data_IF_202739086829
#
_entry.id   IF_202739086829
#
_cell.length_a   1.000
_cell.length_b   1.000
_cell.length_c   1.000
_cell.angle_alpha   90.00
_cell.angle_beta   90.00
_cell.angle_gamma   90.00
#
_symmetry.space_group_name_H-M   'P 1'
#
loop_
_entity.id
_entity.type
_entity.pdbx_description
1 polymer ?
#
# COMPACT_ATOMS: atom_id res chain seq x y z
N UNK A 1 15.19 -7.97 27.17
CA UNK A 1 13.99 -8.80 26.82
C UNK A 1 13.97 -10.26 26.66
N UNK A 2 12.45 -11.01 26.91
CA UNK A 2 12.65 -12.22 27.28
C UNK A 2 12.52 -12.95 25.82
N UNK A 3 12.67 -13.72 25.02
CA UNK A 3 12.84 -14.21 23.71
C UNK A 3 11.54 -14.16 23.13
N UNK A 4 10.32 -14.28 24.18
CA UNK A 4 8.86 -14.13 23.25
C UNK A 4 8.42 -13.14 23.80
N UNK A 5 9.09 -11.98 24.47
CA UNK A 5 8.43 -10.43 24.06
C UNK A 5 9.69 -9.88 22.64
N UNK A 6 10.40 -10.74 22.34
CA UNK A 6 11.00 -10.10 21.03
C UNK A 6 10.52 -10.71 20.11
N UNK A 7 9.84 -11.91 19.83
CA UNK A 7 9.01 -12.62 18.74
C UNK A 7 7.93 -11.56 18.73
N UNK A 8 6.99 -11.66 19.60
CA UNK A 8 5.63 -10.85 20.35
C UNK A 8 6.00 -9.24 19.17
N UNK A 9 7.29 -8.46 19.56
CA UNK A 9 7.18 -7.43 19.01
C UNK A 9 7.67 -6.81 17.41
N UNK A 10 8.00 -8.33 17.14
CA UNK A 10 8.46 -8.33 15.61
C UNK A 10 7.50 -8.74 15.36
N UNK A 11 6.23 -9.87 15.53
CA UNK A 11 4.99 -10.30 14.93
C UNK A 11 4.06 -8.91 14.50
N UNK A 12 4.00 -8.09 15.92
CA UNK A 12 3.23 -7.22 16.09
C UNK A 12 3.83 -6.06 15.22
N UNK A 13 5.24 -5.78 15.08
CA UNK A 13 5.51 -4.89 14.50
C UNK A 13 4.92 -5.56 12.35
N UNK A 14 5.22 -6.33 12.52
CA UNK A 14 5.01 -6.98 11.15
C UNK A 14 3.64 -6.88 10.39
N UNK A 15 2.65 -7.24 11.29
CA UNK A 15 1.03 -7.32 10.61
C UNK A 15 1.09 -5.74 11.02
N UNK A 16 1.56 -4.96 11.45
CA UNK A 16 1.10 -3.58 11.55
C UNK A 16 1.73 -2.93 9.94
N UNK A 17 2.98 -3.35 9.54
CA UNK A 17 3.91 -2.61 8.31
C UNK A 17 2.75 -3.78 7.20
N UNK A 18 2.89 -4.99 7.34
CA UNK A 18 1.71 -5.57 6.14
C UNK A 18 0.83 -4.80 6.50
N UNK A 19 -0.06 -4.58 7.34
CA UNK A 19 -1.48 -4.04 7.09
C UNK A 19 -1.39 -2.54 6.21
N UNK A 20 -0.06 -2.08 6.45
CA UNK A 20 -0.18 -0.77 5.33
C UNK A 20 0.16 -0.95 4.35
N UNK A 21 0.69 -2.20 3.98
CA UNK A 21 1.51 -2.75 2.69
C UNK A 21 0.24 -2.99 1.46
N UNK A 22 -1.00 -3.71 2.72
CA UNK A 22 -1.83 -4.31 2.63
C UNK A 22 -3.01 -3.22 1.56
N UNK A 23 -3.43 -1.74 2.42
CA UNK A 23 -3.84 -0.76 1.78
C UNK A 23 -3.11 -0.22 0.78
N UNK A 24 -2.14 -0.16 0.01
CA UNK A 24 -1.62 0.22 -0.90
C UNK A 24 -1.68 -1.33 -2.06
N UNK A 25 -1.92 -2.48 -1.97
CA UNK A 25 -1.31 -3.62 -2.61
C UNK A 25 -3.15 -3.55 -2.91
N UNK A 26 -4.02 -3.40 -2.40
CA UNK A 26 -5.48 -3.72 -2.43
C UNK A 26 -6.22 -2.09 -3.86
N UNK A 27 -5.03 -1.39 -3.71
CA UNK A 27 -5.53 -0.02 -4.31
C UNK A 27 -4.80 -0.64 -5.78
N UNK A 28 -3.69 -1.22 -5.92
CA UNK A 28 -3.16 -1.58 -7.15
C UNK A 28 -3.63 -2.84 -7.52
N UNK A 29 -4.40 -4.05 -6.88
CA UNK A 29 -5.22 -4.88 -7.40
C UNK A 29 -6.59 -4.51 -7.89
N UNK A 30 -7.13 -2.95 -6.89
CA UNK A 30 -8.69 -2.78 -7.52
C UNK A 30 -8.23 -2.26 -8.98
N UNK A 31 -7.37 -1.45 -9.24
CA UNK A 31 -7.06 -0.73 -10.64
C UNK A 31 -6.61 -1.55 -11.21
N UNK A 32 -6.46 -2.66 -11.25
CA UNK A 32 -5.73 -3.92 -11.98
C UNK A 32 -6.52 -4.69 -12.32
N UNK A 33 -7.56 -4.97 -11.66
CA UNK A 33 -9.12 -5.76 -12.04
C UNK A 33 -9.96 -5.26 -13.06
N UNK A 34 -9.71 -3.82 -12.89
CA UNK A 34 -10.82 -3.41 -13.65
C UNK A 34 -10.16 -2.59 -15.66
N UNK A 35 -9.10 -2.42 -14.94
CA UNK A 35 -8.13 -1.48 -16.15
C UNK A 35 -7.24 -2.79 -17.06
N UNK A 36 -7.18 -3.78 -15.98
CA UNK A 36 -5.50 -4.60 -16.70
C UNK A 36 -4.32 -4.12 -17.19
N UNK A 37 -4.10 -2.95 -15.88
CA UNK A 37 -2.85 -2.35 -16.37
C UNK A 37 -2.12 -2.04 -14.68
N UNK A 38 -0.99 -1.75 -14.68
CA UNK A 38 -0.87 -1.15 -13.48
C UNK A 38 -0.58 0.03 -13.15
N UNK A 39 -0.84 0.80 -12.31
CA UNK A 39 -0.97 2.07 -11.83
C UNK A 39 0.61 2.46 -11.07
N UNK A 40 1.34 2.55 -11.74
CA UNK A 40 2.90 2.83 -11.33
C UNK A 40 3.29 4.12 -10.44
N UNK A 41 1.99 4.86 -10.57
CA UNK A 41 1.64 6.28 -9.54
C UNK A 41 1.47 6.24 -8.19
N UNK A 42 1.00 5.18 -8.05
CA UNK A 42 0.43 5.06 -7.00
C UNK A 42 1.02 5.20 -5.85
N UNK A 43 2.27 4.72 -5.56
CA UNK A 43 3.59 4.80 -4.76
C UNK A 43 3.45 6.03 -4.49
N UNK A 44 3.72 7.35 -5.44
CA UNK A 44 4.29 8.35 -5.56
C UNK A 44 2.95 9.15 -4.83
N UNK A 45 1.57 8.75 -4.93
CA UNK A 45 0.00 9.03 -4.13
C UNK A 45 0.10 8.84 -2.72
N UNK A 46 0.59 7.67 -2.60
CA UNK A 46 0.91 7.57 -1.26
C UNK A 46 1.85 8.35 -0.30
N UNK A 47 3.52 8.63 -0.95
CA UNK A 47 4.17 9.96 -0.62
C UNK A 47 3.94 10.85 -0.61
N UNK A 48 3.18 11.46 -1.51
CA UNK A 48 2.44 13.13 -1.44
C UNK A 48 1.78 12.96 -0.42
N UNK A 49 0.73 11.96 0.16
CA UNK A 49 -0.02 12.01 1.15
C UNK A 49 1.12 12.20 2.40
N UNK A 50 1.89 12.04 2.74
CA UNK A 50 2.98 12.35 3.77
C UNK A 50 2.91 13.80 3.55
N UNK A 51 3.73 14.38 2.46
CA UNK A 51 3.86 15.61 1.83
C UNK A 51 3.13 16.79 2.23
N UNK A 52 1.67 16.45 2.14
CA UNK A 52 0.26 17.27 1.89
C UNK A 52 -0.06 17.41 3.85
N UNK A 53 0.21 16.41 4.52
CA UNK A 53 0.20 16.13 5.78
C UNK A 53 1.26 17.13 6.44
N UNK A 54 2.68 16.98 5.97
CA UNK A 54 3.72 17.95 6.56
C UNK A 54 3.17 19.86 6.33
N UNK A 55 2.67 20.31 5.00
CA UNK A 55 2.62 21.36 4.71
C UNK A 55 1.19 21.41 5.38
N UNK A 56 -0.05 20.88 5.65
CA UNK A 56 -1.11 21.36 6.30
C UNK A 56 -1.25 21.44 7.37
N UNK A 57 -0.23 20.21 8.04
CA UNK A 57 -0.64 20.73 9.49
C UNK A 57 0.62 22.19 9.90
N UNK A 58 1.31 22.63 9.18
CA UNK A 58 1.96 23.90 9.52
C UNK A 58 0.75 24.78 9.48
N UNK A 59 -0.35 24.90 8.91
CA UNK A 59 -1.28 25.71 9.16
C UNK A 59 -2.81 25.62 10.31
N UNK A 60 -2.66 24.13 9.97
CA UNK A 60 -3.99 23.70 10.60
C UNK A 60 -3.76 22.76 11.86
N UNK A 61 -4.71 22.45 12.71
CA UNK A 61 -4.36 21.81 13.73
C UNK A 61 -4.57 20.17 13.01
N UNK A 62 -4.39 18.95 13.37
CA UNK A 62 -3.70 17.55 13.09
C UNK A 62 -5.18 17.30 13.17
N UNK A 63 -6.21 17.49 13.65
CA UNK A 63 -7.11 16.67 13.43
C UNK A 63 -8.65 17.11 12.21
N UNK A 64 -8.27 17.98 12.25
CA UNK A 64 -8.79 19.06 10.76
C UNK A 64 -7.45 18.79 9.06
N UNK A 65 -6.22 18.88 9.86
CA UNK A 65 -5.30 18.50 8.90
C UNK A 65 -6.04 17.05 8.16
N UNK A 66 -5.80 15.97 8.89
CA UNK A 66 -6.10 14.80 8.43
C UNK A 66 -7.40 14.49 7.65
N UNK A 67 -8.67 15.13 7.71
CA UNK A 67 -9.73 14.84 6.74
C UNK A 67 -9.26 16.26 5.25
N UNK A 68 -8.56 16.97 5.76
CA UNK A 68 -8.36 18.05 4.41
C UNK A 68 -7.14 16.81 3.58
N UNK A 69 -6.16 16.37 4.01
CA UNK A 69 -4.88 15.19 3.40
C UNK A 69 -5.71 14.34 2.66
N UNK A 70 -6.61 13.76 3.75
CA UNK A 70 -7.24 12.82 2.67
C UNK A 70 -8.41 12.93 1.21
N UNK A 71 -8.88 14.18 1.94
CA UNK A 71 -9.72 15.22 0.44
C UNK A 71 -8.90 15.18 -0.39
N UNK A 72 -7.39 15.99 -0.14
CA UNK A 72 -6.63 16.65 -1.19
C UNK A 72 -5.77 15.10 -2.40
N UNK A 73 -5.61 14.06 -1.36
CA UNK A 73 -4.95 12.57 -2.21
C UNK A 73 -6.39 11.66 -2.83
N UNK A 74 -7.45 12.17 -2.49
CA UNK A 74 -8.64 11.69 -2.79
C UNK A 74 -8.67 12.57 -4.63
N UNK A 75 -8.87 13.89 -4.18
CA UNK A 75 -8.71 14.80 -5.50
C UNK A 75 -7.75 14.51 -6.34
N UNK A 76 -6.39 14.52 -5.87
CA UNK A 76 -5.29 13.99 -6.66
C UNK A 76 -5.40 12.60 -7.28
N UNK A 77 -5.96 11.66 -6.85
CA UNK A 77 -6.02 9.96 -7.86
C UNK A 77 -7.50 10.35 -8.64
N UNK A 78 -8.44 11.14 -8.14
CA UNK A 78 -9.37 11.89 -9.48
C UNK A 78 -8.84 12.16 -10.46
N UNK A 79 -8.21 13.12 -9.89
CA UNK A 79 -7.20 13.83 -11.20
C UNK A 79 -6.34 13.34 -12.28
N UNK A 80 -5.20 12.29 -11.42
CA UNK A 80 -4.37 11.42 -12.28
C UNK A 80 -5.39 10.61 -13.36
N UNK A 81 -6.55 9.67 -12.86
CA UNK A 81 -7.17 9.20 -13.56
C UNK A 81 -7.91 10.28 -14.62
N UNK A 82 -8.65 10.79 -14.46
CA UNK A 82 -9.23 11.73 -15.56
C UNK A 82 -8.24 12.70 -16.55
N UNK A 83 -6.80 12.53 -15.94
CA UNK A 83 -5.92 13.64 -17.11
C UNK A 83 -5.00 12.61 -17.89
N UNK A 84 -4.94 11.08 -16.86
CA UNK A 84 -3.29 10.69 -17.33
C UNK A 84 -4.01 9.21 -17.73
N UNK A 85 -5.08 8.64 -17.38
CA UNK A 85 -5.81 7.58 -17.81
C UNK A 85 -7.15 7.57 -18.64
N UNK A 86 -8.10 8.49 -18.41
CA UNK A 86 -8.93 8.59 -19.03
C UNK A 86 -8.56 9.10 -20.94
N UNK A 87 -7.88 9.87 -20.87
CA UNK A 87 -7.75 10.24 -22.64
C UNK A 87 -7.19 9.17 -23.31
N UNK A 88 -6.06 8.21 -22.36
CA UNK A 88 -5.25 7.25 -23.68
C UNK A 88 -6.18 5.80 -22.95
N UNK A 89 -7.45 5.51 -23.07
CA UNK A 89 -8.15 3.86 -22.74
C UNK A 89 -8.11 3.75 -23.35
N UNK A 90 -8.36 3.90 -24.80
CA UNK A 90 -8.25 3.48 -26.31
C UNK A 90 -6.90 3.12 -27.16
N UNK A 91 -6.33 3.90 -26.42
CA UNK A 91 -5.10 3.55 -26.38
C UNK A 91 -3.69 2.25 -26.50
N UNK A 92 -2.81 1.90 -27.09
CA UNK A 92 -2.38 0.79 -26.47
C UNK A 92 -1.36 0.58 -25.38
N UNK A 93 -1.94 -0.50 -24.42
CA UNK A 93 -1.40 -0.81 -22.99
C UNK A 93 0.17 0.03 -22.81
N UNK A 94 0.82 -0.09 -23.69
CA UNK A 94 2.21 0.35 -22.98
C UNK A 94 1.60 2.03 -23.50
N UNK A 95 1.10 2.64 -24.21
CA UNK A 95 1.09 4.21 -23.73
C UNK A 95 0.45 4.40 -22.36
N UNK A 96 -0.41 3.64 -22.21
CA UNK A 96 -1.09 3.53 -20.59
C UNK A 96 0.21 3.61 -19.56
N UNK A 97 0.72 2.81 -19.94
CA UNK A 97 2.19 2.27 -18.73
C UNK A 97 3.08 3.41 -19.26
N UNK A 98 3.63 4.08 -19.95
CA UNK A 98 3.93 5.20 -20.13
C UNK A 98 3.64 6.37 -19.37
N UNK A 99 2.24 6.63 -19.90
CA UNK A 99 1.64 7.62 -19.12
C UNK A 99 1.79 7.89 -17.65
N UNK A 100 1.76 6.37 -17.11
CA UNK A 100 1.48 6.28 -15.37
C UNK A 100 2.50 6.50 -14.71
N UNK A 101 4.01 5.88 -15.62
CA UNK A 101 5.09 6.30 -15.07
C UNK A 101 5.93 7.81 -15.25
N UNK A 102 5.07 8.44 -16.48
CA UNK A 102 4.91 9.90 -16.37
C UNK A 102 4.74 10.87 -15.47
N UNK A 103 3.41 10.22 -14.63
CA UNK A 103 2.78 10.53 -13.34
C UNK A 103 3.52 10.84 -12.55
N UNK A 104 4.24 9.47 -12.37
CA UNK A 104 5.10 8.89 -10.92
C UNK A 104 6.71 9.52 -10.76
N UNK A 105 7.05 10.27 -12.05
CA UNK A 105 8.20 10.94 -11.89
C UNK A 105 7.95 12.49 -11.93
N UNK A 106 6.95 13.13 -12.46
CA UNK A 106 6.06 14.13 -11.98
C UNK A 106 5.76 14.60 -10.85
N UNK A 107 4.97 13.68 -9.94
CA UNK A 107 4.85 13.68 -8.51
C UNK A 107 6.25 13.73 -7.79
N UNK A 108 7.25 12.79 -8.35
CA UNK A 108 8.45 12.97 -7.57
C UNK A 108 9.38 13.89 -7.70
N UNK A 109 9.26 14.75 -8.85
CA UNK A 109 9.82 16.03 -9.07
C UNK A 109 9.19 17.05 -8.86
N UNK A 110 8.09 17.43 -8.27
CA UNK A 110 7.51 18.26 -7.86
C UNK A 110 7.81 18.01 -6.20
N UNK A 111 7.61 16.97 -5.90
CA UNK A 111 7.95 16.68 -4.44
C UNK A 111 9.03 16.75 -3.95
N UNK A 112 10.75 16.78 -4.69
CA UNK A 112 11.54 17.63 -4.83
C UNK A 112 11.79 18.80 -5.12
N UNK A 113 10.80 19.58 -5.89
CA UNK A 113 11.10 21.01 -6.06
C UNK A 113 10.35 21.81 -4.81
N UNK A 114 9.44 21.00 -3.71
CA UNK A 114 8.68 21.49 -3.02
C UNK A 114 9.46 21.66 -1.64
N UNK A 115 10.47 20.58 -1.69
CA UNK A 115 11.26 20.06 -0.49
C UNK A 115 12.54 20.64 -0.27
N UNK A 116 12.78 20.53 -1.69
CA UNK A 116 14.67 21.12 -2.04
C UNK A 116 15.64 19.56 -1.84
N UNK A 117 14.83 18.75 -2.42
CA UNK A 117 15.31 17.36 -2.21
C UNK A 117 15.07 16.96 -0.52
N UNK A 118 15.52 17.43 0.25
CA UNK A 118 15.50 17.43 2.04
C UNK A 118 14.79 16.82 2.64
N UNK A 119 14.93 15.77 3.33
CA UNK A 119 14.14 15.24 4.22
C UNK A 119 13.07 15.83 4.98
N UNK A 120 11.95 15.98 5.09
CA UNK A 120 10.92 16.50 6.19
C UNK A 120 10.62 16.29 6.85
N UNK A 121 10.40 16.36 8.21
CA UNK A 121 10.21 15.31 9.25
C UNK A 121 8.33 15.59 9.17
N UNK A 122 7.53 14.59 9.53
CA UNK A 122 6.36 14.51 9.71
C UNK A 122 5.61 14.98 10.84
N UNK A 123 4.95 15.59 11.09
CA UNK A 123 4.14 15.80 12.49
C UNK A 123 4.43 14.88 13.23
N UNK A 124 4.47 15.06 14.80
CA UNK A 124 4.25 14.37 15.74
C UNK A 124 2.26 14.45 16.16
N UNK A 125 2.03 13.07 16.10
CA UNK A 125 0.50 12.86 16.46
C UNK A 125 0.77 11.90 17.87
N UNK A 126 0.89 12.65 19.09
CA UNK A 126 0.84 12.05 20.13
C UNK A 126 0.06 10.93 20.94
N UNK A 127 -0.69 11.20 20.21
CA UNK A 127 -2.36 10.31 20.69
C UNK A 127 -2.20 9.02 20.06
N UNK A 128 -1.77 9.04 18.99
CA UNK A 128 -1.25 7.55 18.05
C UNK A 128 0.46 7.15 18.04
N UNK A 129 1.22 8.26 18.17
CA UNK A 129 2.78 7.47 18.45
C UNK A 129 3.24 7.41 19.68
N UNK A 130 2.90 7.67 20.66
CA UNK A 130 2.81 7.71 21.82
C UNK A 130 3.49 5.84 22.94
N UNK A 131 4.31 5.71 23.32
CA UNK A 131 4.73 3.99 23.59
C UNK A 131 3.56 3.73 24.73
N UNK A 132 3.48 2.42 24.37
CA UNK A 132 2.29 1.81 25.25
C UNK A 132 3.16 0.07 25.38
N UNK A 133 2.70 -0.63 26.87
CA UNK A 133 2.84 -1.10 27.00
C UNK A 133 2.04 -2.39 26.74
N UNK A 134 2.54 -3.48 25.77
CA UNK A 134 1.15 -4.37 25.65
C UNK A 134 2.09 -5.83 26.01
N UNK A 135 1.46 -6.52 26.27
CA UNK A 135 1.74 -7.94 26.63
C UNK A 135 3.22 -7.87 27.57
N UNK A 136 3.77 -7.14 28.19
CA UNK A 136 5.36 -6.34 28.62
C UNK A 136 5.86 -6.00 27.42
N UNK A 137 5.60 -5.62 26.65
CA UNK A 137 6.54 -5.31 25.12
C UNK A 137 5.78 -3.88 25.20
N UNK A 138 7.04 -2.94 25.09
CA UNK A 138 6.96 -1.91 24.88
C UNK A 138 6.93 -1.11 23.40
N UNK A 139 6.11 -0.73 22.85
CA UNK A 139 5.75 -0.57 21.38
C UNK A 139 4.61 1.31 21.28
N UNK A 140 5.19 1.49 20.00
CA UNK A 140 4.34 2.85 19.71
C UNK A 140 2.53 2.18 19.54
N UNK A 141 1.67 2.89 20.06
CA UNK A 141 -0.05 3.34 20.11
C UNK A 141 0.06 2.85 18.78
N UNK A 142 0.78 3.37 17.38
CA UNK A 142 0.24 3.21 15.96
C UNK A 142 0.33 1.68 15.68
N UNK A 143 1.31 0.59 16.22
CA UNK A 143 1.74 -0.39 15.66
C UNK A 143 0.48 -1.15 15.84
N UNK A 144 -0.22 -0.81 17.51
CA UNK A 144 -1.63 -1.97 18.20
C UNK A 144 -2.54 -1.23 17.28
N UNK A 145 -2.44 -0.19 16.73
CA UNK A 145 -3.98 0.46 16.00
C UNK A 145 -3.99 0.16 14.78
N UNK A 146 -2.98 0.33 13.91
CA UNK A 146 -2.69 -0.37 12.54
C UNK A 146 -3.39 -1.53 12.23
N UNK A 147 -3.58 -2.66 12.64
CA UNK A 147 -4.06 -3.88 12.85
C UNK A 147 -5.51 -3.71 12.33
N UNK A 148 -6.07 -2.83 13.55
CA UNK A 148 -7.52 -3.03 13.88
C UNK A 148 -8.04 -1.95 12.82
N UNK A 149 -7.32 -0.94 12.40
CA UNK A 149 -7.79 0.02 11.53
C UNK A 149 -7.95 -0.39 10.23
N UNK A 150 -7.04 -0.82 9.69
CA UNK A 150 -7.02 -1.54 8.30
C UNK A 150 -7.72 -2.98 8.20
N UNK A 151 -7.93 -3.66 9.10
CA UNK A 151 -9.36 -4.73 9.47
C UNK A 151 -10.57 -4.29 8.80
N UNK A 152 -10.59 -3.09 9.89
CA UNK A 152 -12.20 -2.16 9.68
C UNK A 152 -12.49 -1.91 8.13
N UNK A 153 -11.13 -1.33 7.53
CA UNK A 153 -11.00 -0.36 6.14
C UNK A 153 -11.74 -1.72 5.35
N UNK A 154 -10.82 -2.99 5.55
CA UNK A 154 -10.94 -4.00 4.54
C UNK A 154 -12.44 -4.08 4.47
N UNK A 155 -13.17 -4.59 5.98
CA UNK A 155 -14.40 -4.75 6.18
C UNK A 155 -15.29 -4.21 5.59
N UNK A 156 -15.11 -2.96 5.63
CA UNK A 156 -15.88 -1.66 4.86
C UNK A 156 -15.66 -2.15 3.35
N UNK A 157 -15.00 -2.43 3.32
CA UNK A 157 -14.42 -1.89 1.81
C UNK A 157 -15.33 -3.43 1.12
N UNK A 158 -14.74 -4.67 1.53
CA UNK A 158 -15.29 -5.87 1.14
C UNK A 158 -16.99 -5.62 1.23
N UNK A 159 -17.38 -5.09 2.12
CA UNK A 159 -19.19 -4.91 2.16
C UNK A 159 -19.61 -3.74 1.19
N UNK A 160 -18.74 -2.65 0.56
CA UNK A 160 -19.18 -1.83 -0.42
C UNK A 160 -18.76 -2.28 -1.95
N UNK A 161 -18.19 -3.56 -1.81
CA UNK A 161 -17.75 -4.26 -3.38
C UNK A 161 -19.04 -5.06 -2.97
N UNK A 162 -18.87 -6.02 -1.87
CA UNK A 162 -20.17 -6.90 -2.25
C UNK A 162 -21.86 -6.55 -2.38
N UNK A 163 -22.23 -5.19 -1.52
CA UNK A 163 -23.51 -4.68 -1.06
C UNK A 163 -24.12 -3.91 -1.86
N UNK A 164 -23.11 -2.94 -2.75
CA UNK A 164 -23.73 -1.59 -3.54
C UNK A 164 -23.41 -1.38 -4.69
N UNK A 165 -24.49 -1.14 -5.82
CA UNK A 165 -24.44 -0.67 -6.76
C UNK A 165 -23.51 -0.30 -7.38
N UNK A 166 -22.16 0.15 -7.26
CA UNK A 166 -21.35 0.60 -7.59
C UNK A 166 -20.10 -0.67 -7.40
N UNK A 167 -19.66 -1.55 -6.39
CA UNK A 167 -19.66 -2.97 -5.94
C UNK A 167 -20.00 -4.20 -7.07
N UNK A 168 -21.04 -3.73 -7.21
CA UNK A 168 -21.87 -4.82 -8.21
C UNK A 168 -21.25 -4.76 -9.46
N UNK A 169 -21.23 -3.41 -9.99
CA UNK A 169 -21.00 -2.50 -11.64
C UNK A 169 -19.14 -3.09 -11.54
N UNK A 170 -18.32 -2.70 -10.18
CA UNK A 170 -16.98 -3.19 -10.27
C UNK A 170 -16.73 -4.15 -10.91
N UNK A 171 -17.35 -5.21 -10.09
CA UNK A 171 -17.46 -7.02 -10.09
C UNK A 171 -17.84 -6.86 -11.76
N UNK A 172 -19.20 -6.63 -11.85
CA UNK A 172 -19.40 -6.93 -13.42
C UNK A 172 -18.14 -6.39 -14.44
N UNK A 173 -17.82 -5.59 -14.34
CA UNK A 173 -16.63 -5.06 -15.15
C UNK A 173 -15.18 -5.47 -15.22
N UNK A 174 -14.90 -5.72 -14.26
CA UNK A 174 -13.91 -6.65 -13.86
C UNK A 174 -13.93 -7.96 -14.52
N UNK A 175 -14.99 -8.61 -14.43
CA UNK A 175 -15.11 -9.95 -15.47
C UNK A 175 -15.52 -9.46 -16.95
N UNK A 176 -16.25 -9.04 -17.70
CA UNK A 176 -16.47 -8.63 -19.06
C UNK A 176 -16.86 -7.00 -18.78
N UNK A 177 -15.75 -6.47 -19.57
CA UNK A 177 -15.98 -5.10 -20.10
C UNK A 177 -17.11 -4.43 -20.95
N UNK A 178 -17.05 -5.21 -22.44
CA UNK A 178 -17.12 -5.04 -23.29
C UNK A 178 -19.04 -5.17 -22.97
N UNK A 179 -19.49 -6.86 -22.52
CA UNK A 179 -20.17 -7.21 -22.13
C UNK A 179 -21.18 -6.15 -21.04
N UNK A 180 -19.95 -5.57 -20.18
CA UNK A 180 -20.93 -4.80 -19.11
C UNK A 180 -21.39 -3.41 -19.59
N UNK A 181 -20.46 -2.71 -20.30
CA UNK A 181 -21.15 -1.41 -21.20
C UNK A 181 -21.81 -1.70 -22.07
N UNK A 182 -22.30 -3.36 -22.69
CA UNK A 182 -23.88 -2.95 -23.42
C UNK A 182 -25.07 -3.10 -22.75
N UNK A 183 -24.46 -3.59 -21.28
CA UNK A 183 -25.82 -3.64 -20.46
C UNK A 183 -25.99 -2.38 -19.53
N UNK A 184 -25.27 -1.41 -19.87
CA UNK A 184 -25.98 0.19 -19.52
C UNK A 184 -24.56 0.01 -18.20
N UNK A 185 -23.72 -0.45 -17.78
CA UNK A 185 -22.79 0.19 -16.96
C UNK A 185 -22.12 1.39 -17.31
N UNK A 186 -22.08 2.45 -16.32
CA UNK A 186 -21.43 3.71 -17.06
C UNK A 186 -20.08 3.51 -16.64
N UNK A 187 -19.25 2.50 -17.14
CA UNK A 187 -17.72 2.37 -17.07
C UNK A 187 -16.81 3.41 -16.31
N UNK A 188 -16.51 4.38 -16.76
CA UNK A 188 -16.07 5.94 -16.89
C UNK A 188 -16.56 5.75 -15.70
N UNK A 189 -17.61 6.24 -14.74
CA UNK A 189 -17.72 6.20 -13.42
C UNK A 189 -16.94 5.09 -12.04
N UNK A 190 -17.25 3.53 -12.60
CA UNK A 190 -16.69 3.01 -11.97
C UNK A 190 -15.33 3.03 -12.11
N UNK A 191 -14.86 3.20 -13.00
CA UNK A 191 -12.83 3.43 -12.91
C UNK A 191 -12.54 4.56 -11.97
N UNK A 192 -13.25 5.79 -12.39
CA UNK A 192 -13.21 6.91 -11.17
C UNK A 192 -13.05 6.46 -9.88
N UNK A 193 -14.46 5.69 -9.48
CA UNK A 193 -14.50 5.48 -7.92
C UNK A 193 -13.47 4.60 -7.83
N UNK A 194 -13.05 3.58 -8.40
CA UNK A 194 -12.08 2.93 -8.41
C UNK A 194 -10.83 3.74 -7.79
N UNK A 195 -10.14 4.37 -8.47
CA UNK A 195 -9.08 5.37 -8.03
C UNK A 195 -9.40 6.34 -6.71
N UNK A 196 -10.42 6.58 -7.00
CA UNK A 196 -10.89 7.50 -5.31
C UNK A 196 -10.92 6.40 -4.28
N UNK A 197 -11.15 5.16 -4.39
CA UNK A 197 -11.44 4.20 -3.12
C UNK A 197 -9.67 3.77 -3.05
N UNK A 198 -8.79 3.81 -4.39
CA UNK A 198 -7.75 3.25 -4.02
C UNK A 198 -6.78 4.88 -3.86
N UNK A 199 -6.71 6.03 -3.84
CA UNK A 199 -6.30 6.62 -3.49
C UNK A 199 -6.58 7.02 -1.95
N UNK A 200 -8.05 6.93 -1.52
CA UNK A 200 -8.33 6.65 -0.09
C UNK A 200 -7.57 5.83 0.53
N UNK A 201 -7.61 4.78 0.19
CA UNK A 201 -6.97 3.39 1.09
C UNK A 201 -5.31 3.55 1.16
N UNK A 202 -4.69 4.43 0.06
CA UNK A 202 -3.57 5.39 0.04
C UNK A 202 -3.07 6.14 0.79
N UNK A 203 -3.88 7.10 1.17
CA UNK A 203 -3.99 8.37 2.21
C UNK A 203 -3.76 7.79 3.39
N UNK A 204 -5.17 6.98 3.53
CA UNK A 204 -4.48 6.27 5.09
C UNK A 204 -3.08 5.68 5.50
N UNK A 205 -2.98 4.49 4.33
CA UNK A 205 -1.74 4.00 4.32
C UNK A 205 -0.85 4.84 4.76
N UNK A 206 -0.77 5.63 3.95
CA UNK A 206 0.44 7.26 3.91
C UNK A 206 0.49 7.93 5.72
N UNK A 207 -0.74 7.70 6.54
CA UNK A 207 -0.59 8.56 7.20
C UNK A 207 -0.03 7.68 8.58
N UNK A 208 -0.28 6.18 8.42
CA UNK A 208 -0.02 5.22 9.04
C UNK A 208 1.79 5.10 9.30
N UNK A 209 1.82 5.05 8.34
CA UNK A 209 3.35 4.78 7.84
C UNK A 209 4.20 5.66 8.17
N UNK A 210 3.76 7.11 8.08
CA UNK A 210 4.80 7.90 8.65
C UNK A 210 4.53 9.01 9.54
N UNK A 211 3.54 8.04 10.76
CA UNK A 211 3.52 8.08 11.90
C UNK A 211 4.38 7.34 12.45
N UNK A 212 4.73 5.95 11.79
CA UNK A 212 5.85 4.69 12.40
C UNK A 212 7.40 5.56 11.88
N UNK A 213 7.14 5.90 10.57
CA UNK A 213 8.47 6.31 10.08
C UNK A 213 8.52 7.55 9.44
N UNK A 214 8.91 8.63 10.54
CA UNK A 214 8.58 10.25 10.47
C UNK A 214 9.64 10.97 9.27
N UNK A 215 10.38 10.37 8.23
CA UNK A 215 11.14 10.63 7.44
C UNK A 215 10.65 10.59 5.75
N UNK A 216 10.04 12.36 5.65
CA UNK A 216 9.56 11.95 4.00
C UNK A 216 10.13 12.60 3.04
N UNK A 217 10.67 12.16 2.47
CA UNK A 217 11.54 13.14 1.43
C UNK A 217 11.08 12.25 -0.05
N UNK A 218 11.35 13.01 -1.20
CA UNK A 218 10.62 13.07 -2.89
C UNK A 218 10.63 11.31 -3.18
N UNK A 219 11.21 10.52 -2.95
CA UNK A 219 11.84 9.11 -3.15
C UNK A 219 10.79 8.11 -1.90
N UNK A 220 10.09 8.65 -1.21
CA UNK A 220 9.48 7.70 0.20
C UNK A 220 8.59 6.95 -0.10
N UNK A 221 8.10 7.37 -1.16
CA UNK A 221 6.90 5.87 -1.70
C UNK A 221 7.55 4.96 -2.77
N UNK A 222 8.64 5.48 -3.00
CA UNK A 222 8.74 4.13 -4.23
C UNK A 222 8.98 2.60 -3.79
N UNK A 223 9.88 2.57 -2.36
CA UNK A 223 10.12 1.19 -1.54
C UNK A 223 8.75 0.51 -1.34
N UNK A 224 7.70 1.00 -0.01
CA UNK A 224 6.83 0.88 0.06
C UNK A 224 5.68 0.54 -1.13
N UNK A 225 5.14 1.32 -2.16
CA UNK A 225 5.46 1.20 -3.33
C UNK A 225 5.53 0.02 -4.23
N UNK A 226 6.80 -0.82 -4.37
CA UNK A 226 7.15 -1.28 -4.85
C UNK A 226 6.79 -2.95 -3.83
N UNK A 227 6.90 -3.04 -2.69
CA UNK A 227 6.91 -4.21 -1.86
C UNK A 227 5.08 -4.44 -1.54
N UNK A 228 4.51 -2.80 -1.75
CA UNK A 228 2.84 -3.08 -1.97
C UNK A 228 2.40 -3.74 -3.09
N UNK A 229 3.19 -3.56 -4.23
CA UNK A 229 3.17 -4.06 -5.56
C UNK A 229 3.26 -5.71 -5.81
N UNK A 230 4.42 -5.65 -5.15
CA UNK A 230 5.02 -7.15 -4.98
C UNK A 230 3.69 -8.06 -4.20
N UNK A 231 2.92 -7.17 -3.08
CA UNK A 231 2.45 -7.95 -2.29
C UNK A 231 1.16 -8.34 -3.02
N UNK A 232 0.69 -7.60 -3.69
CA UNK A 232 -0.45 -8.05 -4.78
C UNK A 232 -0.18 -8.69 -5.56
N UNK A 233 0.68 -8.74 -6.09
CA UNK A 233 1.44 -9.95 -7.39
C UNK A 233 1.51 -11.40 -6.48
N UNK A 234 2.23 -11.22 -5.38
CA UNK A 234 1.98 -12.57 -4.89
C UNK A 234 0.88 -13.42 -3.95
N UNK A 235 -0.36 -12.27 -3.80
CA UNK A 235 -1.49 -12.52 -3.16
C UNK A 235 -2.17 -12.73 -4.21
N UNK A 236 -1.95 -12.51 -5.70
CA UNK A 236 -3.06 -12.23 -6.64
C UNK A 236 -3.66 -11.49 -7.51
N UNK A 237 -2.84 -10.82 -8.01
CA UNK A 237 -3.52 -9.61 -8.93
C UNK A 237 -4.66 -9.24 -9.17
N UNK A 238 -5.56 -8.74 -8.60
CA UNK A 238 -6.83 -8.11 -8.62
C UNK A 238 -8.13 -8.71 -7.67
N UNK A 239 -7.07 -9.49 -6.85
CA UNK A 239 -8.04 -10.45 -5.61
C UNK A 239 -7.74 -9.62 -4.61
N UNK A 240 -8.62 -9.06 -3.72
CA UNK A 240 -8.66 -8.12 -2.69
C UNK A 240 -8.03 -8.72 -1.55
N UNK A 241 -8.69 -10.20 -1.60
CA UNK A 241 -8.21 -11.03 0.03
C UNK A 241 -6.94 -11.28 -0.24
N UNK A 242 -6.45 -11.69 -1.78
CA UNK A 242 -5.26 -11.96 -1.87
C UNK A 242 -4.22 -10.50 -1.89
N UNK A 243 -4.74 -9.51 -2.14
CA UNK A 243 -3.65 -8.35 -1.71
C UNK A 243 -3.66 -7.98 -0.12
N UNK A 244 -4.23 -8.49 0.46
CA UNK A 244 -4.40 -8.12 1.45
C UNK A 244 -3.42 -9.77 2.58
N UNK A 245 -3.44 -10.43 2.38
CA UNK A 245 -2.97 -11.91 2.51
C UNK A 245 -1.06 -11.59 2.03
N UNK A 246 -1.11 -10.99 0.92
CA UNK A 246 0.25 -10.33 0.56
C UNK A 246 0.82 -9.70 1.12
N UNK A 247 -0.14 -8.76 1.52
CA UNK A 247 0.92 -7.47 2.43
C UNK A 247 0.75 -8.25 3.85
N UNK A 248 0.53 -8.72 4.27
CA UNK A 248 0.59 -9.37 5.32
C UNK A 248 1.98 -10.08 5.70
N UNK A 249 2.03 -11.00 4.84
CA UNK A 249 3.01 -11.78 4.60
C UNK A 249 4.60 -11.18 4.33
N UNK A 250 4.57 -10.51 3.34
CA UNK A 250 5.79 -9.58 2.81
C UNK A 250 6.06 -8.86 4.38
N UNK A 251 4.81 -8.06 4.86
CA UNK A 251 5.35 -7.15 6.44
C UNK A 251 5.84 -7.83 7.42
N UNK A 252 5.35 -9.10 7.74
CA UNK A 252 5.71 -10.09 8.83
C UNK A 252 7.17 -10.23 8.27
N UNK A 253 7.30 -11.07 7.06
CA UNK A 253 8.57 -11.49 6.83
C UNK A 253 9.89 -10.51 6.66
N UNK A 254 9.48 -9.30 6.50
CA UNK A 254 10.16 -8.05 6.35
C UNK A 254 10.80 -7.84 7.80
N UNK A 255 9.65 -7.75 8.46
CA UNK A 255 9.81 -7.08 9.98
C UNK A 255 10.85 -8.52 10.44
N UNK A 256 10.89 -9.55 10.76
CA UNK A 256 11.33 -10.80 10.87
C UNK A 256 12.83 -10.93 10.68
N UNK A 257 13.10 -10.84 9.11
CA UNK A 257 14.57 -10.29 8.56
C UNK A 257 15.36 -9.09 9.17
N UNK A 258 14.30 -8.61 9.06
CA UNK A 258 15.02 -6.95 9.42
C UNK A 258 15.45 -7.12 11.33
N UNK A 259 15.04 -7.84 12.13
CA UNK A 259 15.04 -8.82 13.63
C UNK A 259 15.86 -9.55 13.41
N UNK A 260 16.15 -10.47 12.60
CA UNK A 260 16.89 -11.46 12.60
C UNK A 260 18.27 -11.07 13.09
N UNK A 261 19.23 -10.12 13.17
CA UNK A 261 20.89 -10.03 14.18
C UNK A 261 20.29 -10.10 15.01
N UNK A 262 19.28 -9.91 16.31
CA UNK A 262 19.14 -9.94 17.20
C UNK A 262 18.00 -11.57 17.63
N UNK A 263 17.51 -11.84 16.67
CA UNK A 263 16.85 -12.69 16.90
C UNK A 263 17.81 -14.08 16.91
N UNK A 264 18.27 -14.24 15.74
CA UNK A 264 19.23 -15.52 15.56
C UNK A 264 20.82 -14.92 16.73
N UNK A 265 21.48 -13.96 17.35
CA UNK A 265 22.41 -13.43 17.62
C UNK A 265 22.28 -14.00 19.45
N UNK A 266 23.04 -13.47 19.75
CA UNK A 266 23.71 -14.04 21.24
C UNK A 266 22.40 -13.63 22.50
N UNK A 267 21.81 -12.79 21.99
CA UNK A 267 20.53 -11.99 22.62
C UNK A 267 19.18 -12.77 22.27
N UNK A 268 19.55 -13.80 21.46
CA UNK A 268 18.09 -14.56 21.32
C UNK A 268 18.48 -16.37 21.40
N UNK A 269 18.53 -16.29 20.07
CA UNK A 269 18.58 -18.29 19.24
C UNK A 269 20.30 -18.31 19.79
N UNK A 270 20.82 -17.86 19.51
CA UNK A 270 22.60 -17.86 19.79
C UNK A 270 23.36 -18.43 18.58
N UNK A 271 22.42 -18.50 17.76
CA UNK A 271 22.66 -19.33 16.36
C UNK A 271 24.07 -18.89 15.54
N UNK A 272 24.12 -17.31 15.74
CA UNK A 272 24.80 -16.53 15.03
C UNK A 272 25.81 -16.01 15.76
N UNK A 273 26.86 -16.17 15.76
CA UNK A 273 27.82 -15.80 16.91
C UNK A 273 28.75 -14.21 16.56
N UNK A 274 28.59 -13.97 15.08
CA UNK A 274 29.14 -12.54 14.87
C UNK A 274 27.67 -11.86 14.42
N UNK A 275 27.87 -10.40 14.50
CA UNK A 275 26.83 -9.63 13.98
C UNK A 275 26.80 -9.26 12.34
N UNK A 276 26.04 -10.40 11.63
CA UNK A 276 25.76 -10.09 10.29
C UNK A 276 24.91 -9.08 10.55
N UNK A 277 24.52 -8.27 9.30
CA UNK A 277 23.80 -7.32 9.25
C UNK A 277 22.67 -7.56 8.25
N UNK A 278 21.85 -9.15 8.40
CA UNK A 278 20.70 -9.65 8.03
C UNK A 278 19.62 -8.36 6.94
N UNK A 279 19.52 -7.08 8.18
CA UNK A 279 18.68 -6.35 8.34
C UNK A 279 18.81 -5.94 6.42
N UNK A 280 19.97 -5.33 6.56
CA UNK A 280 20.06 -5.04 4.97
C UNK A 280 19.56 -5.68 3.80
N UNK A 281 19.17 -7.10 3.99
CA UNK A 281 19.16 -8.14 3.16
C UNK A 281 17.38 -8.31 3.22
N UNK A 282 16.70 -7.26 3.81
CA UNK A 282 15.30 -7.35 3.84
C UNK A 282 14.37 -7.06 2.63
N UNK A 283 14.98 -6.00 1.84
CA UNK A 283 14.32 -5.26 0.75
C UNK A 283 14.85 -7.00 -0.51
N UNK A 284 15.89 -7.19 -0.54
CA UNK A 284 16.28 -8.03 -1.50
C UNK A 284 15.31 -9.52 -1.17
N UNK A 285 15.12 -9.96 -0.46
CA UNK A 285 14.34 -10.90 0.54
C UNK A 285 12.57 -10.87 -0.22
N UNK A 286 11.98 -9.79 0.06
CA UNK A 286 11.06 -9.21 -0.57
C UNK A 286 11.03 -9.83 -2.18
N UNK A 287 11.78 -9.32 -2.70
CA UNK A 287 12.26 -9.91 -4.67
C UNK A 287 12.13 -11.19 -4.48
N UNK A 288 13.29 -11.72 -3.97
CA UNK A 288 13.54 -13.12 -4.08
C UNK A 288 11.76 -13.49 -3.78
N UNK A 289 11.37 -13.51 -2.96
CA UNK A 289 9.92 -14.20 -2.99
C UNK A 289 9.12 -14.01 -3.87
N UNK A 290 9.13 -12.70 -4.57
CA UNK A 290 8.04 -12.51 -5.92
C UNK A 290 8.62 -13.21 -6.56
N UNK A 291 10.00 -13.18 -7.34
CA UNK A 291 10.42 -14.19 -8.27
C UNK A 291 9.93 -15.67 -7.95
N UNK A 292 10.28 -16.29 -7.11
CA UNK A 292 9.79 -17.79 -6.03
C UNK A 292 8.21 -17.69 -6.36
N UNK A 293 7.23 -16.80 -6.15
CA UNK A 293 6.07 -17.18 -6.91
C UNK A 293 5.66 -16.67 -8.02
N UNK A 294 6.65 -16.12 -8.64
CA UNK A 294 5.94 -16.06 -9.92
C UNK A 294 6.90 -17.10 -11.19
N UNK A 295 7.62 -17.94 -10.41
CA UNK A 295 7.72 -19.38 -11.24
C UNK A 295 7.20 -20.05 -11.11
N UNK A 296 6.73 -20.49 -9.25
CA UNK A 296 6.39 -21.64 -8.90
C UNK A 296 4.68 -21.57 -9.47
N UNK A 297 4.10 -20.19 -9.21
CA UNK A 297 2.68 -19.67 -9.53
C UNK A 297 2.29 -18.65 -9.80
N UNK A 298 2.53 -18.42 -10.89
CA UNK A 298 2.64 -17.15 -11.64
C UNK A 298 1.22 -16.19 -11.46
N UNK A 299 -0.02 -16.92 -11.21
CA UNK A 299 -1.41 -16.77 -10.56
C UNK A 299 -0.78 -15.91 -9.19
N UNK A 300 -0.49 -16.01 -8.47
CA UNK A 300 -0.04 -15.65 -7.17
C UNK A 300 -1.08 -16.71 -6.04
N UNK A 301 -1.11 -16.11 -4.97
CA UNK A 301 -2.06 -17.31 -4.10
C UNK A 301 -3.19 -17.55 -4.26
N UNK A 302 -4.27 -16.37 -4.75
CA UNK A 302 -5.46 -16.01 -4.60
C UNK A 302 -6.22 -15.55 -5.77
N UNK A 303 -5.06 -16.03 -7.29
CA UNK A 303 -5.31 -15.15 -8.44
C UNK A 303 -6.13 -16.58 -9.19
N UNK A 304 -7.20 -15.73 -9.99
CA UNK A 304 -8.05 -16.25 -11.25
C UNK A 304 -7.36 -17.21 -12.21
N UNK A 305 -7.46 -18.39 -12.30
CA UNK A 305 -7.04 -19.07 -13.83
C UNK A 305 -7.39 -18.64 -15.13
N UNK A 306 -6.64 -17.94 -16.13
CA UNK A 306 -7.09 -17.24 -16.99
C UNK A 306 -8.14 -18.67 -17.65
N UNK A 307 -9.34 -18.01 -17.79
CA UNK A 307 -10.15 -18.71 -18.44
C UNK A 307 -9.66 -18.51 -20.15
N UNK A 308 -9.18 -19.62 -20.79
CA UNK A 308 -9.62 -19.80 -22.50
C UNK A 308 -10.68 -19.42 -22.96
N UNK A 309 -10.91 -17.99 -23.13
CA UNK A 309 -11.72 -17.75 -24.44
C UNK A 309 -11.77 -18.67 -25.69
N UNK A 310 -12.40 -20.10 -25.68
CA UNK A 310 -12.92 -20.75 -26.27
C UNK A 310 -13.57 -19.77 -27.49
#
# INVERSE_FOLDING_TARGET
>A
MSLYELFLSYLLAGISIGGQYALIAIGYSMVYSILRLINFAHGDVFMVGGLFMIFVSATFPLPVAIPIVIALIVALGFTIERVAYKPLRKAPRMSVMISAIGVSYLLQNLALYFTGGLTRMYPAMPWISDPIIVMGVNMRRVTVITPFLVLGLIIVLVWLINNTKIGIAMRAVAKDFDTSQLMGVKINTVISVTFVIGSFLASIGSILFFTSFPGVFPLAGAMPGLKAFVAAVFGGIGSIPGAVIGGLLIGISETFIRGGDILLGPHGLGIISAPIDIATFSDAFTFILLVMILVFKPTGLFGDKPTDKV
#
